data_IF_402934114079
#
_entry.id   IF_402934114079
#
_cell.length_a   1.000
_cell.length_b   1.000
_cell.length_c   1.000
_cell.angle_alpha   90.00
_cell.angle_beta   90.00
_cell.angle_gamma   90.00
#
_symmetry.space_group_name_H-M   'P 1'
#
loop_
_entity.id
_entity.type
_entity.pdbx_description
1 polymer ?
#
# COMPACT_ATOMS: atom_id res chain seq x y z
N UNK A 1 -16.23 12.79 -12.27
CA UNK A 1 -16.42 11.52 -11.98
C UNK A 1 -15.01 10.42 -12.82
N UNK A 2 -14.12 10.50 -13.82
CA UNK A 2 -13.09 10.39 -14.20
C UNK A 2 -12.19 10.96 -13.83
N UNK A 3 -11.90 12.07 -12.91
CA UNK A 3 -11.06 12.20 -11.53
C UNK A 3 -11.26 11.65 -10.18
N UNK A 4 -11.95 11.56 -9.92
CA UNK A 4 -12.23 10.68 -8.85
C UNK A 4 -11.66 9.01 -8.74
N UNK A 5 -12.03 8.71 -10.26
CA UNK A 5 -11.82 7.27 -10.28
C UNK A 5 -10.08 6.97 -10.23
N UNK A 6 -9.73 7.42 -11.44
CA UNK A 6 -8.24 8.11 -11.28
C UNK A 6 -7.78 8.59 -10.45
N UNK A 7 -7.39 9.30 -9.48
CA UNK A 7 -7.64 9.16 -8.43
C UNK A 7 -7.56 7.84 -6.93
N UNK A 8 -8.58 7.00 -7.02
CA UNK A 8 -8.46 6.02 -6.64
C UNK A 8 -7.43 4.62 -7.25
N UNK A 9 -7.78 4.63 -8.19
CA UNK A 9 -6.99 3.81 -9.04
C UNK A 9 -5.08 3.84 -8.95
N UNK A 10 -4.92 5.04 -8.71
CA UNK A 10 -3.96 5.79 -8.12
C UNK A 10 -3.24 5.46 -6.89
N UNK A 11 -4.73 5.71 -5.92
CA UNK A 11 -4.16 4.79 -4.54
C UNK A 11 -3.93 3.32 -4.29
N UNK A 12 -5.32 2.44 -4.88
CA UNK A 12 -4.78 1.50 -5.29
C UNK A 12 -3.67 0.94 -5.83
N UNK A 13 -3.06 1.53 -6.44
CA UNK A 13 -1.23 1.46 -7.54
C UNK A 13 -0.50 1.48 -5.92
N UNK A 14 -0.47 2.77 -5.43
CA UNK A 14 0.02 3.01 -4.21
C UNK A 14 -0.12 2.02 -3.31
N UNK A 15 -1.08 1.55 -2.90
CA UNK A 15 -1.23 0.16 -1.79
C UNK A 15 -0.80 -1.32 -2.16
N UNK A 16 -1.00 -1.33 -3.62
CA UNK A 16 -0.10 -2.63 -4.07
C UNK A 16 1.35 -2.53 -3.96
N UNK A 17 1.82 -1.34 -4.25
CA UNK A 17 3.76 -1.30 -4.22
C UNK A 17 3.90 -0.79 -3.08
N UNK A 18 2.96 -0.65 -2.03
CA UNK A 18 3.50 -0.65 -0.26
C UNK A 18 3.00 -1.71 0.12
N UNK A 19 1.90 -2.84 -0.37
CA UNK A 19 1.59 -4.20 0.31
C UNK A 19 3.03 -4.52 -0.21
N UNK A 20 3.63 -4.61 -1.77
CA UNK A 20 4.71 -5.46 -2.39
C UNK A 20 5.80 -5.54 -1.31
N UNK A 21 5.98 -4.18 -1.15
CA UNK A 21 7.52 -3.87 -0.54
C UNK A 21 7.33 -4.29 1.25
N UNK A 22 5.94 -4.52 1.34
CA UNK A 22 5.62 -5.27 3.00
C UNK A 22 6.58 -6.99 2.70
N UNK A 23 5.37 -7.23 2.01
CA UNK A 23 6.26 -8.60 1.29
C UNK A 23 7.48 -9.15 1.71
N UNK A 24 7.82 -8.41 0.64
CA UNK A 24 9.37 -8.41 0.81
C UNK A 24 10.51 -8.19 1.82
N UNK A 25 9.53 -7.08 2.40
CA UNK A 25 9.97 -6.93 3.88
C UNK A 25 10.28 -8.22 4.81
N UNK A 26 8.80 -9.17 4.90
CA UNK A 26 9.02 -9.95 5.45
C UNK A 26 9.68 -10.95 5.21
N UNK A 27 9.52 -10.97 3.72
CA UNK A 27 10.79 -12.37 2.68
C UNK A 27 11.67 -12.91 3.12
N UNK A 28 12.23 -11.19 2.95
CA UNK A 28 13.60 -11.02 3.39
C UNK A 28 14.15 -11.65 4.94
N UNK A 29 13.10 -10.92 6.05
CA UNK A 29 13.10 -11.79 7.62
C UNK A 29 12.92 -12.69 7.88
N UNK A 30 12.55 -13.66 6.68
CA UNK A 30 12.10 -14.74 7.07
C UNK A 30 13.00 -15.69 6.42
N UNK A 31 13.55 -15.15 5.78
CA UNK A 31 15.02 -15.56 4.76
C UNK A 31 15.94 -15.64 5.75
N UNK A 32 16.12 -15.24 6.81
CA UNK A 32 17.23 -14.96 7.63
C UNK A 32 18.36 -13.73 7.13
N UNK A 33 17.42 -13.33 6.54
CA UNK A 33 17.75 -11.30 6.52
C UNK A 33 18.11 -10.59 6.94
N UNK A 34 19.37 -9.77 6.70
CA UNK A 34 19.57 -8.47 7.58
C UNK A 34 18.65 -7.58 7.99
N UNK A 35 18.81 -6.79 9.21
CA UNK A 35 17.83 -6.16 9.95
C UNK A 35 17.97 -4.06 8.97
N UNK A 36 19.18 -4.33 8.16
CA UNK A 36 19.20 -3.18 7.81
C UNK A 36 18.41 -2.90 6.12
N UNK A 37 18.38 -4.12 5.68
CA UNK A 37 17.09 -4.71 4.56
C UNK A 37 15.75 -4.18 5.08
N UNK A 38 15.49 -4.86 5.92
CA UNK A 38 14.16 -4.12 6.53
C UNK A 38 13.78 -2.78 6.82
N UNK A 39 14.70 -2.28 7.45
CA UNK A 39 14.56 -0.71 7.66
C UNK A 39 14.57 -0.03 6.28
N UNK A 40 15.14 -0.14 5.89
CA UNK A 40 15.51 0.53 4.25
C UNK A 40 14.23 0.24 3.45
N UNK A 41 13.86 -1.04 3.45
CA UNK A 41 12.39 -1.39 3.18
C UNK A 41 11.42 -0.54 3.76
N UNK A 42 11.47 -0.64 4.93
CA UNK A 42 10.57 0.28 5.87
C UNK A 42 10.51 2.51 4.98
N UNK A 43 11.75 2.70 5.17
CA UNK A 43 12.00 3.77 4.57
C UNK A 43 11.21 4.04 2.88
N UNK A 44 11.51 3.29 2.15
CA UNK A 44 10.93 2.85 1.24
C UNK A 44 9.54 3.05 0.87
N UNK A 45 8.82 2.14 2.13
CA UNK A 45 7.35 2.56 1.90
C UNK A 45 7.18 4.04 2.67
N UNK A 46 7.35 4.53 3.42
CA UNK A 46 7.36 6.01 3.53
C UNK A 46 7.28 6.66 2.53
N UNK A 47 8.78 6.65 1.80
CA UNK A 47 9.12 7.45 0.56
C UNK A 47 7.35 7.54 -0.35
N UNK A 48 7.19 6.08 -0.59
CA UNK A 48 6.25 6.07 -1.45
C UNK A 48 5.18 6.63 -1.03
N UNK A 49 4.95 6.91 0.10
CA UNK A 49 3.74 7.56 0.32
C UNK A 49 3.59 8.80 0.82
N UNK A 50 4.78 9.38 1.23
CA UNK A 50 5.26 10.36 1.23
C UNK A 50 5.31 11.27 -0.67
N UNK A 51 6.18 10.61 -1.11
CA UNK A 51 5.87 10.74 -2.67
C UNK A 51 4.61 11.16 -3.42
N UNK A 52 3.64 10.25 -3.21
CA UNK A 52 2.12 10.20 -3.76
C UNK A 52 1.62 11.10 -3.11
N UNK A 53 1.49 11.40 -2.33
CA UNK A 53 1.07 12.84 -1.37
C UNK A 53 1.69 14.09 -1.88
N UNK A 54 3.06 14.33 -2.32
CA UNK A 54 3.73 15.29 -2.55
C UNK A 54 3.36 15.94 -4.18
N UNK A 55 3.42 14.63 -4.96
CA UNK A 55 3.10 14.49 -6.68
C UNK A 55 1.59 15.31 -6.69
N UNK A 56 0.69 14.41 -5.47
CA UNK A 56 -0.67 15.20 -5.85
C UNK A 56 -1.20 16.34 -5.27
N UNK A 57 -0.16 16.79 -4.33
CA UNK A 57 -0.41 18.22 -4.16
C UNK A 57 0.18 19.27 -5.33
N UNK A 58 1.94 18.96 -6.08
CA UNK A 58 2.15 19.37 -7.29
C UNK A 58 1.12 19.34 -7.62
N UNK A 59 0.40 18.46 -8.11
CA UNK A 59 -0.72 18.27 -9.25
C UNK A 59 -2.05 19.35 -8.74
N UNK A 60 -2.37 19.69 -7.89
CA UNK A 60 -3.26 20.52 -7.40
C UNK A 60 -4.43 19.86 -7.00
N UNK A 61 -3.92 18.73 -6.42
CA UNK A 61 -5.31 17.62 -6.43
C UNK A 61 -6.10 17.93 -5.06
N UNK A 62 -7.56 18.54 -5.23
CA UNK A 62 -8.67 18.76 -3.96
C UNK A 62 -8.58 17.83 -3.51
N UNK A 63 -9.15 18.18 -2.13
CA UNK A 63 -9.90 17.16 -1.10
C UNK A 63 -10.39 15.97 -1.63
N UNK A 64 -11.21 16.06 -2.40
CA UNK A 64 -12.38 14.87 -3.08
C UNK A 64 -11.04 13.87 -3.69
N UNK A 65 -10.27 13.94 -4.46
CA UNK A 65 -9.38 13.42 -5.50
C UNK A 65 -8.28 12.90 -4.30
N UNK A 66 -7.71 13.26 -3.13
CA UNK A 66 -7.23 13.00 -1.88
C UNK A 66 -7.96 11.74 -1.33
N UNK A 67 -8.84 11.52 -0.83
CA UNK A 67 -10.31 11.10 -0.48
C UNK A 67 -10.62 10.06 -1.16
N UNK A 68 -10.60 10.09 -2.45
CA UNK A 68 -10.97 8.87 -4.02
C UNK A 68 -9.72 8.24 -3.66
N UNK A 69 -8.38 8.66 -3.48
CA UNK A 69 -7.09 8.00 -3.03
C UNK A 69 -7.00 7.26 -2.40
N UNK A 70 -7.62 7.70 -1.36
CA UNK A 70 -7.11 7.07 -0.06
C UNK A 70 -8.23 6.10 0.15
N UNK A 71 -9.59 6.25 -0.35
CA UNK A 71 -10.57 4.98 -0.55
C UNK A 71 -10.17 3.89 -1.42
N UNK A 72 -9.25 4.09 -3.09
CA UNK A 72 -8.80 3.24 -3.60
C UNK A 72 -7.88 1.80 -2.96
N UNK A 73 -7.02 2.89 -1.90
CA UNK A 73 -5.27 2.53 -0.81
C UNK A 73 -6.01 1.58 -0.06
N UNK A 74 -7.22 1.78 0.57
CA UNK A 74 -7.72 1.46 1.73
C UNK A 74 -8.63 -0.54 1.10
N UNK A 75 -9.43 0.05 -0.11
CA UNK A 75 -9.73 -0.94 -0.71
C UNK A 75 -8.83 -2.32 -1.18
N UNK A 76 -7.96 -2.00 -1.56
CA UNK A 76 -6.71 -2.99 -1.93
C UNK A 76 -6.22 -3.63 -0.77
N UNK A 77 -5.94 -2.70 0.48
CA UNK A 77 -5.35 -3.17 1.84
C UNK A 77 -6.41 -4.33 2.27
N UNK A 78 -7.50 -4.04 2.19
CA UNK A 78 -8.75 -4.67 3.09
C UNK A 78 -8.80 -5.60 1.94
N UNK A 79 -8.94 -6.19 0.79
CA UNK A 79 -8.93 -7.29 -0.07
C UNK A 79 -7.71 -8.05 0.23
N UNK A 80 -6.42 -6.95 -0.07
CA UNK A 80 -5.60 -8.52 0.26
C UNK A 80 -5.41 -8.94 1.36
N UNK A 81 -6.02 -8.08 2.53
CA UNK A 81 -5.96 -8.85 3.68
C UNK A 81 -6.51 -9.75 4.01
N UNK A 82 -8.10 -9.99 3.67
CA UNK A 82 -9.41 -10.95 3.87
C UNK A 82 -8.80 -12.07 2.91
N UNK A 83 -8.10 -11.74 1.53
CA UNK A 83 -7.43 -12.83 0.71
C UNK A 83 -6.45 -13.80 1.78
N UNK A 84 -5.30 -12.94 2.45
CA UNK A 84 -4.43 -13.57 3.04
C UNK A 84 -5.24 -14.38 4.38
N UNK A 85 -6.23 -13.84 4.73
CA UNK A 85 -7.02 -14.37 6.11
C UNK A 85 -8.17 -15.46 5.61
N UNK A 86 -8.49 -15.66 4.28
CA UNK A 86 -9.31 -16.60 3.91
C UNK A 86 -8.30 -17.75 3.78
N UNK A 87 -6.93 -18.00 3.42
CA UNK A 87 -6.38 -19.08 3.16
C UNK A 87 -6.40 -19.98 5.22
N UNK A 88 -6.16 -19.15 5.87
CA UNK A 88 -6.07 -19.72 6.46
C UNK A 88 -7.37 -20.54 7.76
N UNK A 89 -7.56 -21.46 6.83
CA UNK A 89 -9.04 -22.06 7.69
C UNK A 89 -8.05 -23.33 8.67
N UNK A 90 -7.94 -22.33 9.90
CA UNK A 90 -6.98 -23.41 10.95
C UNK A 90 -7.73 -24.13 11.53
N UNK A 91 -7.02 -24.98 11.83
CA UNK A 91 -7.87 -26.39 12.26
C UNK A 91 -7.93 -26.30 13.64
N UNK A 92 -7.85 -25.86 14.61
CA UNK A 92 -7.70 -25.07 16.03
C UNK A 92 -8.87 -24.32 16.16
N UNK A 93 -9.61 -23.91 15.60
CA UNK A 93 -10.98 -22.96 15.92
C UNK A 93 -12.27 -23.60 15.90
#
# INVERSE_FOLDING_TARGET
MIELAAAAVAGAAVAAIHLGLLWLSVRALSEGGALPVFVALGGLRAAVIAGALALALVLGAGAGALVAGLLGFVVVRIAVTRRASAGRDAPWR
#
